data_IF_004918250959
#
_entry.id   IF_004918250959
#
_cell.length_a   1.000
_cell.length_b   1.000
_cell.length_c   1.000
_cell.angle_alpha   90.00
_cell.angle_beta   90.00
_cell.angle_gamma   90.00
#
_symmetry.space_group_name_H-M   'P 1'
#
loop_
_entity.id
_entity.type
_entity.pdbx_description
1 polymer ?
#
# COMPACT_ATOMS: atom_id res chain seq x y z
N UNK A 1 19.62 -4.66 1.80
CA UNK A 1 18.34 -4.91 2.04
C UNK A 1 17.31 -5.12 0.98
N UNK A 2 16.95 -6.53 0.73
CA UNK A 2 16.00 -6.46 -0.44
C UNK A 2 14.66 -5.65 0.27
N UNK A 3 14.57 -4.66 -0.98
CA UNK A 3 13.15 -3.87 -0.88
C UNK A 3 12.11 -4.08 -1.73
N UNK A 4 12.19 -5.16 -2.08
CA UNK A 4 11.28 -5.77 -3.07
C UNK A 4 10.26 -6.70 -2.44
N UNK A 5 8.95 -6.41 -2.60
CA UNK A 5 7.93 -7.15 -1.53
C UNK A 5 7.27 -7.83 -2.70
N UNK A 6 6.69 -9.27 -2.53
CA UNK A 6 6.32 -10.25 -3.46
C UNK A 6 4.73 -10.47 -2.99
N UNK A 7 3.70 -9.40 -3.70
CA UNK A 7 2.25 -9.83 -2.84
C UNK A 7 1.85 -11.31 -3.71
N UNK A 8 0.96 -11.66 -3.29
CA UNK A 8 -0.32 -12.76 -3.76
C UNK A 8 -0.50 -11.68 -4.99
N UNK A 9 -1.50 -12.69 -6.06
CA UNK A 9 -2.34 -11.98 -7.10
C UNK A 9 -3.75 -11.10 -6.85
N UNK A 10 -3.94 -11.42 -5.81
CA UNK A 10 -5.56 -10.73 -5.08
C UNK A 10 -4.89 -9.71 -4.58
N UNK A 11 -4.02 -9.77 -3.38
CA UNK A 11 -3.33 -7.99 -3.25
C UNK A 11 -2.74 -7.46 -3.87
N UNK A 12 -2.03 -8.08 -5.44
CA UNK A 12 -1.48 -7.18 -5.55
C UNK A 12 -2.86 -6.25 -6.47
N UNK A 13 -3.82 -6.68 -7.35
CA UNK A 13 -5.08 -6.14 -7.49
C UNK A 13 -5.42 -5.26 -6.91
N UNK A 14 -5.62 -5.32 -5.66
CA UNK A 14 -6.27 -4.37 -4.64
C UNK A 14 -5.76 -3.29 -4.95
N UNK A 15 -4.08 -3.61 -4.44
CA UNK A 15 -2.85 -2.65 -4.42
C UNK A 15 -3.22 -1.44 -5.09
N UNK A 16 -2.58 -1.99 -6.74
CA UNK A 16 -2.42 -1.26 -7.85
C UNK A 16 -4.07 -0.54 -8.29
N UNK A 17 -5.41 -1.40 -7.66
CA UNK A 17 -6.66 -0.41 -7.90
C UNK A 17 -6.34 0.76 -7.15
N UNK A 18 -6.05 0.85 -6.21
CA UNK A 18 -5.74 1.86 -4.80
C UNK A 18 -4.90 2.54 -5.12
N UNK A 19 -3.73 2.52 -5.81
CA UNK A 19 -2.67 2.83 -6.47
C UNK A 19 -3.25 4.35 -7.83
N UNK A 20 -3.67 3.18 -8.42
CA UNK A 20 -4.53 4.26 -9.82
C UNK A 20 -5.89 5.24 -9.12
N UNK A 21 -6.51 5.17 -8.02
CA UNK A 21 -7.36 6.00 -7.99
C UNK A 21 -6.58 6.95 -7.24
N UNK A 22 -5.41 7.15 -6.32
CA UNK A 22 -5.04 8.28 -5.56
C UNK A 22 -4.07 8.69 -6.63
N UNK A 23 -3.65 8.37 -8.09
CA UNK A 23 -3.23 8.77 -8.86
C UNK A 23 -1.80 8.71 -8.74
N UNK A 24 -1.30 8.04 -7.75
CA UNK A 24 0.34 7.76 -7.44
C UNK A 24 1.17 7.04 -8.68
N UNK A 25 2.33 7.54 -9.13
CA UNK A 25 3.27 7.03 -10.02
C UNK A 25 3.92 6.13 -9.67
N UNK A 26 4.25 6.01 -8.25
CA UNK A 26 5.05 4.99 -7.36
C UNK A 26 4.66 4.26 -6.42
N UNK A 27 4.56 2.95 -6.36
CA UNK A 27 4.31 2.21 -5.12
C UNK A 27 4.42 2.52 -4.02
N UNK A 28 5.67 2.92 -4.09
CA UNK A 28 5.87 3.45 -2.42
C UNK A 28 5.52 4.52 -1.63
N UNK A 29 4.58 5.31 -2.88
CA UNK A 29 3.70 6.28 -2.02
C UNK A 29 2.46 6.15 -1.66
N UNK A 30 2.07 4.87 -2.37
CA UNK A 30 1.02 4.04 -2.23
C UNK A 30 0.84 3.60 -0.71
N UNK A 31 2.12 2.72 -0.68
CA UNK A 31 2.40 1.75 0.90
C UNK A 31 2.29 3.25 2.08
N UNK A 32 3.13 4.14 1.71
CA UNK A 32 3.18 5.03 2.78
C UNK A 32 1.73 5.61 2.92
N UNK A 33 0.94 5.89 2.02
CA UNK A 33 -0.53 6.17 2.29
C UNK A 33 -1.30 5.20 3.21
N UNK A 34 -0.89 3.79 2.88
CA UNK A 34 -1.98 3.18 3.65
C UNK A 34 -1.24 3.00 4.98
N UNK A 35 -0.02 3.40 5.19
CA UNK A 35 0.50 2.89 6.56
C UNK A 35 -0.10 3.80 7.55
N UNK A 36 -0.13 5.76 6.72
CA UNK A 36 -1.04 6.48 7.51
C UNK A 36 -2.65 6.19 7.41
N UNK A 37 -2.95 5.77 6.63
CA UNK A 37 -4.77 5.51 6.66
C UNK A 37 -4.95 4.59 7.59
N UNK A 38 -3.91 3.60 7.84
CA UNK A 38 -4.30 2.63 9.23
C UNK A 38 -3.66 2.71 10.40
N UNK A 39 -3.02 4.11 10.31
CA UNK A 39 -2.20 4.29 11.68
C UNK A 39 -3.35 4.44 12.73
N UNK A 40 -4.39 4.69 12.52
CA UNK A 40 -5.53 4.56 13.90
C UNK A 40 -5.67 3.45 14.26
N UNK A 41 -5.68 2.48 13.36
CA UNK A 41 -5.93 1.11 13.62
C UNK A 41 -4.85 0.41 14.45
N UNK A 42 -3.37 0.88 14.14
CA UNK A 42 -2.49 -0.01 14.25
C UNK A 42 -1.97 0.82 15.37
N UNK A 43 -2.59 2.04 16.46
CA UNK A 43 -2.77 2.84 17.22
C UNK A 43 -3.49 2.08 18.11
N UNK A 44 -4.42 1.39 18.44
CA UNK A 44 -5.13 1.27 18.97
C UNK A 44 -5.12 -0.22 19.10
N UNK A 45 -3.98 -1.06 18.54
CA UNK A 45 -3.45 -2.55 18.79
C UNK A 45 -1.77 -2.47 19.75
#
# INVERSE_FOLDING_TARGET
RDRRVRLSVSTAIQFYDLQDRLGYDQPSKAVEWLIKAAADSISEL
#
